data_IF_886020158996
#
_entry.id   IF_886020158996
#
_cell.length_a   1.000
_cell.length_b   1.000
_cell.length_c   1.000
_cell.angle_alpha   90.00
_cell.angle_beta   90.00
_cell.angle_gamma   90.00
#
_symmetry.space_group_name_H-M   'P 1'
#
loop_
_entity.id
_entity.type
_entity.pdbx_description
1 polymer ?
#
# COMPACT_ATOMS: atom_id res chain seq x y z
N UNK A 1 20.39 23.28 7.34
CA UNK A 1 21.58 22.19 6.45
C UNK A 1 21.82 21.00 6.94
N UNK A 2 21.28 19.87 8.02
CA UNK A 2 21.24 18.27 8.49
C UNK A 2 19.75 18.07 7.53
N UNK A 3 18.82 18.69 7.71
CA UNK A 3 17.13 18.48 6.99
C UNK A 3 17.55 18.57 6.04
N UNK A 4 18.02 19.38 5.56
CA UNK A 4 18.30 20.09 3.37
C UNK A 4 19.65 19.08 3.03
N UNK A 5 20.03 18.70 3.56
CA UNK A 5 20.25 17.15 2.68
C UNK A 5 19.79 16.15 2.73
N UNK A 6 19.16 15.54 4.00
CA UNK A 6 18.20 14.73 3.64
C UNK A 6 17.07 14.83 2.47
N UNK A 7 16.46 15.73 2.31
CA UNK A 7 15.31 16.09 1.71
C UNK A 7 16.00 15.82 -0.03
N UNK A 8 16.49 15.90 -0.68
CA UNK A 8 17.39 15.58 -1.81
C UNK A 8 17.85 14.01 -1.88
N UNK A 9 18.63 13.85 -0.84
CA UNK A 9 18.33 12.28 -1.10
C UNK A 9 17.46 11.24 -1.30
N UNK A 10 16.22 11.98 -1.02
CA UNK A 10 14.67 10.87 -0.48
C UNK A 10 14.06 11.25 -2.50
N UNK A 11 14.00 12.55 -2.43
CA UNK A 11 13.07 12.40 -4.11
C UNK A 11 14.24 11.76 -5.09
N UNK A 12 15.60 12.05 -4.88
CA UNK A 12 15.90 11.40 -5.98
C UNK A 12 15.94 9.88 -5.60
N UNK A 13 15.67 9.03 -4.90
CA UNK A 13 16.03 7.75 -3.99
C UNK A 13 14.77 7.35 -4.75
N UNK A 14 13.61 8.09 -4.86
CA UNK A 14 12.34 7.96 -5.15
C UNK A 14 12.01 7.84 -6.40
N UNK A 15 12.76 9.29 -7.44
CA UNK A 15 12.18 8.69 -8.83
C UNK A 15 13.60 8.90 -9.90
N UNK A 16 15.17 9.14 -9.31
CA UNK A 16 16.48 8.98 -9.64
C UNK A 16 16.85 10.58 -10.09
N UNK A 17 17.79 10.38 -10.26
CA UNK A 17 18.48 11.78 -10.41
C UNK A 17 18.04 12.59 -11.21
N UNK A 18 17.21 12.13 -12.47
CA UNK A 18 16.67 12.50 -13.56
C UNK A 18 15.22 12.27 -13.70
N UNK A 19 14.83 13.27 -14.22
CA UNK A 19 13.11 13.54 -14.87
C UNK A 19 13.16 13.51 -16.43
N UNK A 20 11.70 12.98 -17.08
CA UNK A 20 11.87 13.59 -18.54
C UNK A 20 10.28 14.68 -18.36
N UNK A 21 11.36 15.93 -19.10
CA UNK A 21 10.16 16.93 -19.48
C UNK A 21 9.78 17.20 -20.51
N UNK A 22 8.59 16.75 -21.18
CA UNK A 22 8.39 16.41 -22.52
C UNK A 22 9.23 15.90 -23.23
N UNK A 23 10.52 15.93 -24.04
CA UNK A 23 11.40 15.58 -25.03
C UNK A 23 12.46 15.64 -24.23
N UNK A 24 12.82 16.63 -23.47
CA UNK A 24 14.27 16.76 -22.55
C UNK A 24 14.27 16.18 -21.27
N UNK A 25 15.58 15.63 -21.14
CA UNK A 25 15.75 15.30 -19.25
C UNK A 25 16.87 16.27 -18.48
N UNK A 26 16.11 16.63 -17.50
CA UNK A 26 16.17 17.32 -16.39
C UNK A 26 16.47 16.53 -15.12
N UNK A 27 17.72 17.55 -15.05
CA UNK A 27 18.40 17.05 -13.62
C UNK A 27 17.37 17.29 -12.22
N UNK A 28 17.31 16.50 -11.29
CA UNK A 28 16.15 16.68 -9.99
C UNK A 28 17.29 17.63 -9.23
N UNK A 29 16.41 18.58 -9.33
CA UNK A 29 17.35 19.99 -8.15
C UNK A 29 16.19 20.27 -7.44
N UNK A 30 16.67 20.52 -6.12
CA UNK A 30 16.22 20.73 -4.74
C UNK A 30 14.95 21.45 -4.50
N UNK A 31 14.95 23.05 -5.24
CA UNK A 31 14.41 24.14 -5.83
C UNK A 31 12.45 23.53 -7.14
N UNK A 32 12.87 22.45 -7.18
CA UNK A 32 12.16 22.19 -7.87
C UNK A 32 10.38 21.72 -7.55
N UNK A 33 10.41 21.36 -6.21
CA UNK A 33 9.01 20.93 -5.36
C UNK A 33 8.65 21.72 -4.47
N UNK A 34 9.38 22.16 -4.02
CA UNK A 34 9.67 22.88 -2.80
C UNK A 34 8.55 24.02 -2.66
N UNK A 35 7.32 23.58 -1.64
CA UNK A 35 6.52 24.26 -1.66
C UNK A 35 5.38 24.47 -2.58
N UNK A 36 5.35 22.88 -3.22
CA UNK A 36 4.31 22.38 -4.69
C UNK A 36 4.24 21.52 -4.34
N UNK A 37 2.11 21.22 -4.26
CA UNK A 37 1.58 20.06 -4.28
C UNK A 37 2.30 19.01 -5.52
N UNK A 38 2.33 17.45 -5.12
CA UNK A 38 2.98 16.82 -5.73
C UNK A 38 1.97 15.73 -5.97
N UNK A 39 2.02 15.45 -7.46
CA UNK A 39 0.70 14.18 -7.97
C UNK A 39 1.70 13.36 -8.46
N UNK A 40 1.12 12.29 -8.80
CA UNK A 40 2.00 10.99 -9.00
C UNK A 40 0.61 10.36 -9.87
N UNK A 41 0.75 10.23 -11.68
CA UNK A 41 0.19 9.54 -12.20
C UNK A 41 0.45 9.01 -12.80
N UNK A 42 -0.15 7.10 -12.57
CA UNK A 42 0.08 6.00 -12.45
C UNK A 42 -0.60 5.77 -13.64
N UNK A 43 0.01 5.45 -15.02
CA UNK A 43 -0.33 4.87 -16.45
C UNK A 43 -0.17 4.00 -16.98
N UNK A 44 -0.64 2.96 -17.25
CA UNK A 44 -0.34 1.58 -18.02
C UNK A 44 -0.23 1.77 -19.27
N UNK A 45 0.93 1.36 -19.95
CA UNK A 45 1.99 1.36 -20.94
C UNK A 45 1.09 0.07 -21.58
N UNK A 46 -0.33 0.28 -22.85
CA UNK A 46 -0.91 -0.62 -23.20
C UNK A 46 -1.35 0.08 -24.64
N UNK A 47 -1.45 -1.34 -25.52
CA UNK A 47 -1.94 -0.67 -26.97
C UNK A 47 -2.96 -0.31 -27.36
N UNK A 48 -3.91 -0.20 -26.50
CA UNK A 48 -5.52 0.64 -26.54
C UNK A 48 -5.26 1.75 -25.59
N UNK A 49 -4.49 1.88 -25.01
CA UNK A 49 -4.16 3.43 -24.30
C UNK A 49 -3.87 4.27 -25.07
N UNK A 50 -5.23 4.72 -26.05
CA UNK A 50 -5.48 6.31 -26.03
C UNK A 50 -6.31 6.26 -25.06
N UNK A 51 -5.97 6.55 -23.95
CA UNK A 51 -7.06 7.19 -22.57
C UNK A 51 -7.54 8.83 -23.16
N UNK A 52 -8.58 8.22 -23.44
CA UNK A 52 -9.31 9.48 -23.91
C UNK A 52 -9.38 10.30 -23.08
N UNK A 53 -9.48 11.61 -22.84
CA UNK A 53 -9.37 13.08 -22.23
C UNK A 53 -8.09 12.88 -20.94
N UNK A 54 -6.93 12.54 -20.91
CA UNK A 54 -5.99 14.00 -20.85
C UNK A 54 -6.64 15.32 -19.95
N UNK A 55 -7.09 15.72 -21.14
CA UNK A 55 -7.83 17.13 -21.34
C UNK A 55 -8.12 17.51 -19.63
N UNK A 56 -9.07 16.57 -18.62
CA UNK A 56 -9.10 17.04 -17.77
C UNK A 56 -7.99 17.24 -16.66
N UNK A 57 -7.13 16.91 -16.93
CA UNK A 57 -6.34 16.64 -16.33
C UNK A 57 -5.08 17.60 -16.73
N UNK A 58 -4.84 18.18 -18.03
CA UNK A 58 -4.17 19.28 -18.25
C UNK A 58 -5.29 20.53 -18.12
N UNK A 59 -6.22 20.42 -18.26
CA UNK A 59 -6.82 21.96 -17.32
C UNK A 59 -7.04 21.88 -16.17
N UNK A 60 -7.11 21.02 -15.47
CA UNK A 60 -6.80 21.34 -14.22
C UNK A 60 -5.28 21.75 -13.81
N UNK A 61 -4.17 21.23 -14.77
CA UNK A 61 -2.76 21.97 -14.31
C UNK A 61 -2.44 23.00 -14.90
N UNK A 62 -3.39 23.37 -15.60
CA UNK A 62 -3.31 24.89 -16.36
C UNK A 62 -3.95 25.80 -15.64
N UNK A 63 -4.97 25.38 -15.11
CA UNK A 63 -5.78 25.92 -14.01
C UNK A 63 -5.26 26.34 -12.65
N UNK A 64 -4.38 25.49 -12.29
CA UNK A 64 -3.57 25.38 -10.95
C UNK A 64 -2.63 26.27 -10.90
N UNK A 65 -1.57 26.07 -11.75
CA UNK A 65 -0.52 26.59 -12.03
C UNK A 65 -0.51 27.97 -12.69
N UNK A 66 -1.32 28.43 -13.50
CA UNK A 66 -1.55 29.39 -14.35
C UNK A 66 -2.09 30.72 -13.09
N UNK A 67 -2.88 30.19 -11.97
CA UNK A 67 -3.08 31.05 -10.87
C UNK A 67 -2.15 31.18 -9.69
N UNK A 68 -1.33 29.77 -9.01
CA UNK A 68 -0.44 29.94 -8.41
C UNK A 68 0.03 28.54 -8.65
N UNK A 69 1.78 28.86 -8.44
CA UNK A 69 2.79 27.63 -8.87
C UNK A 69 2.86 26.45 -7.67
N UNK A 70 1.82 25.87 -7.89
CA UNK A 70 1.81 25.19 -6.57
C UNK A 70 1.52 23.02 -6.69
N UNK A 71 1.33 22.81 -8.53
CA UNK A 71 0.95 21.35 -8.33
C UNK A 71 1.73 21.09 -9.52
N UNK A 72 3.19 20.18 -8.99
CA UNK A 72 4.01 19.25 -9.75
C UNK A 72 3.24 17.69 -10.23
N UNK A 73 3.17 17.17 -11.33
CA UNK A 73 2.63 16.05 -11.60
C UNK A 73 3.49 15.30 -12.57
N UNK A 74 4.09 13.80 -12.08
CA UNK A 74 5.21 12.98 -11.90
C UNK A 74 4.56 11.98 -12.27
N UNK A 75 4.39 11.90 -13.82
CA UNK A 75 4.25 10.57 -14.44
C UNK A 75 4.72 9.01 -14.30
N UNK A 76 4.18 8.31 -13.90
CA UNK A 76 5.04 6.89 -13.98
C UNK A 76 4.06 5.90 -14.68
N UNK A 77 5.07 5.65 -15.70
CA UNK A 77 4.81 4.65 -16.95
C UNK A 77 5.09 3.56 -16.32
N UNK A 78 4.03 2.30 -16.06
CA UNK A 78 4.53 0.83 -15.53
C UNK A 78 4.52 -0.24 -16.72
N UNK A 79 5.40 -0.89 -17.19
CA UNK A 79 5.09 -1.78 -18.09
C UNK A 79 4.58 -3.07 -17.66
N UNK A 80 3.61 -3.83 -18.64
CA UNK A 80 3.09 -5.33 -17.96
C UNK A 80 4.28 -6.01 -19.34
N UNK A 81 5.51 -5.47 -20.20
CA UNK A 81 5.88 -6.27 -20.77
C UNK A 81 7.07 -5.94 -21.32
N UNK A 82 7.94 -6.55 -21.94
CA UNK A 82 9.65 -6.16 -22.56
C UNK A 82 9.56 -5.21 -23.53
N UNK A 83 8.42 -5.16 -24.30
CA UNK A 83 8.49 -4.17 -25.63
C UNK A 83 7.59 -2.78 -25.44
N UNK A 84 7.81 -2.11 -24.52
CA UNK A 84 6.79 -0.85 -23.96
C UNK A 84 7.53 0.26 -24.72
N UNK A 85 8.42 0.22 -25.22
CA UNK A 85 9.25 1.60 -25.24
C UNK A 85 8.75 2.67 -25.97
N UNK A 86 7.77 2.13 -27.61
CA UNK A 86 7.72 3.34 -28.42
C UNK A 86 6.05 3.70 -27.47
N UNK A 87 5.61 2.83 -26.72
CA UNK A 87 4.16 3.08 -26.02
C UNK A 87 4.52 4.34 -24.93
N UNK A 88 5.58 3.99 -24.30
CA UNK A 88 6.40 4.73 -23.13
C UNK A 88 6.85 6.55 -24.05
N UNK A 89 7.35 6.60 -24.82
CA UNK A 89 7.91 7.62 -25.64
C UNK A 89 6.70 8.43 -26.20
N UNK A 90 5.49 8.27 -26.77
CA UNK A 90 4.16 7.98 -27.13
C UNK A 90 3.30 8.91 -25.76
N UNK A 91 3.56 8.30 -24.49
CA UNK A 91 2.67 8.95 -23.46
C UNK A 91 3.26 10.03 -23.03
N UNK A 92 4.43 9.78 -23.13
CA UNK A 92 5.64 10.95 -22.15
C UNK A 92 6.01 12.47 -23.42
N UNK A 93 5.61 12.32 -25.02
CA UNK A 93 6.33 13.50 -25.81
C UNK A 93 5.11 14.44 -25.30
N UNK A 94 5.17 15.87 -25.80
CA UNK A 94 4.35 16.76 -25.20
C UNK A 94 3.57 16.82 -24.10
N UNK A 95 3.61 16.02 -23.00
CA UNK A 95 3.02 16.70 -21.96
C UNK A 95 3.46 17.86 -20.97
N UNK A 96 2.91 18.43 -20.31
CA UNK A 96 2.74 19.72 -19.42
C UNK A 96 4.22 19.39 -18.26
N UNK A 97 4.19 17.79 -17.69
CA UNK A 97 4.61 17.94 -16.70
C UNK A 97 6.51 16.65 -16.97
N UNK A 98 6.59 16.09 -15.69
CA UNK A 98 7.72 15.03 -15.34
C UNK A 98 7.10 13.84 -15.70
N UNK A 99 8.04 12.90 -15.96
CA UNK A 99 7.81 11.08 -16.18
C UNK A 99 9.18 10.42 -15.53
N UNK A 100 8.80 9.82 -14.64
CA UNK A 100 9.92 9.08 -14.31
C UNK A 100 10.81 8.17 -15.55
N UNK A 101 12.05 8.28 -15.90
CA UNK A 101 13.03 7.89 -17.14
C UNK A 101 12.65 6.58 -17.15
N UNK A 102 12.49 6.12 -18.29
CA UNK A 102 12.18 5.24 -19.00
C UNK A 102 12.85 3.69 -18.74
N UNK A 103 14.48 4.26 -17.97
CA UNK A 103 15.49 3.27 -17.69
C UNK A 103 15.17 2.63 -15.87
N UNK A 104 14.95 3.74 -15.54
CA UNK A 104 14.61 3.79 -14.19
C UNK A 104 13.43 2.38 -13.94
N UNK A 105 12.95 1.52 -14.52
CA UNK A 105 12.01 0.12 -14.63
C UNK A 105 11.90 -0.15 -13.08
N UNK A 106 12.80 -0.29 -12.16
CA UNK A 106 13.16 -1.05 -10.54
C UNK A 106 12.09 0.45 -9.89
N UNK A 107 12.45 1.68 -10.54
CA UNK A 107 11.80 2.94 -9.29
C UNK A 107 10.37 2.94 -10.14
N UNK A 108 9.96 2.48 -10.74
CA UNK A 108 8.71 2.78 -11.75
C UNK A 108 7.99 1.58 -10.61
N UNK A 109 8.61 0.72 -10.98
CA UNK A 109 8.09 -0.85 -10.24
C UNK A 109 7.48 -0.71 -8.95
N UNK A 110 8.45 -0.11 -8.10
CA UNK A 110 8.18 0.17 -6.47
C UNK A 110 7.57 1.28 -6.12
N UNK A 111 7.86 2.65 -7.00
CA UNK A 111 6.38 3.35 -6.55
C UNK A 111 5.11 2.82 -6.83
N UNK A 112 5.03 2.45 -7.78
CA UNK A 112 3.65 1.63 -7.72
C UNK A 112 3.45 0.48 -7.07
N UNK A 113 3.80 -0.61 -6.26
CA UNK A 113 3.92 -0.79 -5.26
C UNK A 113 4.06 -0.48 -4.02
N UNK A 114 4.56 0.65 -3.73
CA UNK A 114 4.38 1.46 -2.66
C UNK A 114 3.17 2.27 -2.20
N UNK A 115 2.77 2.89 -3.55
CA UNK A 115 1.23 3.49 -3.33
C UNK A 115 -0.33 2.37 -3.60
N UNK A 116 0.31 1.12 -3.86
CA UNK A 116 -0.73 -0.11 -3.81
C UNK A 116 -1.93 0.33 -5.35
N UNK A 117 -0.89 0.81 -6.09
CA UNK A 117 -1.79 0.90 -7.61
C UNK A 117 -1.53 -0.41 -8.70
N UNK A 118 -2.86 -1.07 -8.51
CA UNK A 118 -3.28 -1.71 -9.64
C UNK A 118 -3.27 -1.40 -11.21
N UNK A 119 -3.74 -2.15 -12.01
CA UNK A 119 -3.25 -2.20 -13.43
C UNK A 119 -4.18 -0.68 -14.06
N UNK A 120 -4.76 0.13 -13.22
CA UNK A 120 -5.60 1.32 -14.06
C UNK A 120 -5.19 2.49 -13.87
N UNK A 121 -5.00 3.19 -14.72
CA UNK A 121 -4.70 4.83 -14.06
C UNK A 121 -5.04 4.77 -13.03
N UNK A 122 -4.65 5.56 -12.26
CA UNK A 122 -4.60 6.59 -10.86
C UNK A 122 -3.66 7.78 -10.65
N UNK A 123 -4.52 8.82 -10.15
CA UNK A 123 -3.74 10.06 -9.69
C UNK A 123 -3.81 10.21 -8.62
N UNK A 124 -2.91 10.45 -7.67
CA UNK A 124 -2.11 10.22 -6.31
C UNK A 124 -2.39 11.70 -6.27
N UNK A 125 -2.68 12.61 -5.45
CA UNK A 125 -2.27 13.69 -4.80
C UNK A 125 -1.66 13.92 -3.19
N UNK A 126 0.06 13.94 -3.50
CA UNK A 126 0.43 14.13 -2.16
C UNK A 126 0.97 15.47 -1.42
N UNK A 127 0.51 15.77 -0.54
CA UNK A 127 0.56 17.08 -0.02
C UNK A 127 1.71 17.68 0.88
N UNK A 128 2.58 17.17 0.43
CA UNK A 128 3.84 17.00 1.62
C UNK A 128 4.86 16.92 -0.02
N UNK A 129 6.71 17.62 0.62
CA UNK A 129 7.32 17.90 -0.28
C UNK A 129 8.01 16.61 0.02
N UNK A 130 7.75 15.66 0.64
CA UNK A 130 8.25 13.91 0.88
C UNK A 130 7.91 13.03 0.79
N UNK A 131 6.50 12.75 -0.13
CA UNK A 131 5.89 11.92 -0.82
C UNK A 131 4.88 11.02 0.08
N UNK A 132 5.32 11.19 1.80
CA UNK A 132 4.75 10.49 2.41
C UNK A 132 2.63 9.90 2.81
N UNK A 133 2.06 10.92 2.99
CA UNK A 133 1.06 11.47 3.01
C UNK A 133 -0.13 11.17 1.52
N UNK A 134 -0.78 10.46 1.17
CA UNK A 134 -1.47 10.18 0.27
C UNK A 134 -2.96 10.97 0.74
N UNK A 135 -3.39 11.86 -0.15
CA UNK A 135 -4.14 13.02 0.49
C UNK A 135 -5.46 12.55 -0.53
N UNK A 136 -5.13 12.21 -1.24
CA UNK A 136 -6.33 11.39 -2.50
C UNK A 136 -5.45 10.16 -3.35
N UNK A 137 -6.18 9.05 -3.28
CA UNK A 137 -6.20 8.12 -4.07
C UNK A 137 -6.91 8.14 -5.81
N UNK A 138 -7.26 9.11 -6.00
CA UNK A 138 -9.03 9.40 -6.70
C UNK A 138 -8.85 10.56 -7.38
N UNK A 139 -7.80 11.15 -7.33
CA UNK A 139 -7.79 12.23 -8.39
C UNK A 139 -7.92 12.58 -9.36
N UNK A 140 -8.02 11.71 -10.45
CA UNK A 140 -8.96 11.11 -11.22
C UNK A 140 -10.38 11.35 -11.87
N UNK A 141 -10.92 10.58 -10.79
CA UNK A 141 -12.14 10.39 -10.21
C UNK A 141 -13.12 12.34 -9.87
N UNK A 142 -12.00 12.66 -8.89
CA UNK A 142 -12.40 14.06 -8.41
C UNK A 142 -12.14 15.05 -9.64
N UNK A 143 -11.57 15.25 -10.82
CA UNK A 143 -11.19 15.36 -11.57
C UNK A 143 -12.97 15.55 -12.21
N UNK A 144 -13.74 14.63 -12.70
CA UNK A 144 -14.53 14.58 -13.20
C UNK A 144 -16.03 15.28 -12.05
N UNK A 145 -15.74 15.21 -10.96
CA UNK A 145 -16.80 15.73 -9.65
C UNK A 145 -16.91 17.48 -9.87
N UNK A 146 -18.24 17.61 -10.09
CA UNK A 146 -18.98 18.68 -10.12
C UNK A 146 -18.26 19.48 -8.90
N UNK A 147 -18.58 20.70 -8.12
CA UNK A 147 -18.79 21.21 -7.11
C UNK A 147 -17.43 21.09 -6.25
N UNK A 148 -16.13 20.46 -6.09
CA UNK A 148 -14.59 19.98 -5.44
C UNK A 148 -14.12 20.98 -5.78
N UNK A 149 -13.81 21.98 -5.06
CA UNK A 149 -12.15 22.76 -4.71
C UNK A 149 -10.94 22.22 -5.25
N UNK A 150 -10.22 22.12 -6.10
CA UNK A 150 -8.69 22.03 -6.22
C UNK A 150 -7.86 22.99 -4.83
N UNK A 151 -7.06 22.51 -4.10
CA UNK A 151 -6.59 21.12 -3.83
C UNK A 151 -7.42 20.40 -2.36
N UNK A 152 -7.64 19.10 -2.89
CA UNK A 152 -8.92 18.23 -2.26
C UNK A 152 -8.03 18.12 -0.61
N UNK A 153 -7.99 18.83 -0.42
CA UNK A 153 -6.78 18.56 1.15
C UNK A 153 -7.00 18.80 2.17
N UNK A 154 -8.34 19.12 2.51
CA UNK A 154 -9.12 18.95 4.23
C UNK A 154 -9.68 17.47 3.81
N UNK A 155 -9.28 16.79 4.81
CA UNK A 155 -9.48 15.38 5.86
C UNK A 155 -11.05 14.70 5.29
N UNK A 156 -11.29 14.76 3.92
CA UNK A 156 -12.47 14.42 3.07
C UNK A 156 -12.98 12.36 3.76
N UNK A 157 -11.72 11.77 4.10
CA UNK A 157 -11.68 10.31 4.37
C UNK A 157 -12.38 10.30 5.92
N UNK A 158 -11.45 11.49 7.02
CA UNK A 158 -11.42 11.92 8.19
C UNK A 158 -12.91 11.90 8.29
N UNK A 159 -14.00 13.21 7.70
CA UNK A 159 -15.02 13.75 8.04
C UNK A 159 -15.61 12.67 7.16
N UNK A 160 -15.93 12.31 6.22
CA UNK A 160 -17.10 11.33 5.71
C UNK A 160 -16.92 10.06 7.00
N UNK A 161 -15.21 9.76 7.09
CA UNK A 161 -15.70 8.48 8.30
C UNK A 161 -16.69 9.17 9.71
N UNK A 162 -16.18 10.46 9.69
CA UNK A 162 -17.11 10.97 11.32
C UNK A 162 -18.82 10.99 10.80
N UNK A 163 -18.74 11.46 9.46
CA UNK A 163 -20.52 11.42 9.08
C UNK A 163 -21.42 9.36 9.66
N UNK A 164 -19.93 8.90 8.94
CA UNK A 164 -20.28 7.18 9.17
C UNK A 164 -21.15 6.82 10.32
N UNK A 165 -19.39 7.39 11.23
CA UNK A 165 -19.53 7.26 12.50
C UNK A 165 -20.65 7.78 13.64
N UNK A 166 -21.30 8.57 13.09
CA UNK A 166 -22.85 9.17 13.69
C UNK A 166 -24.02 8.01 13.63
N UNK A 167 -23.77 7.05 12.84
CA UNK A 167 -24.73 6.26 12.91
C UNK A 167 -24.16 5.14 13.62
N UNK A 168 -23.21 4.92 14.27
CA UNK A 168 -23.14 3.98 15.38
C UNK A 168 -23.96 4.44 16.85
N UNK A 169 -24.49 3.72 17.18
CA UNK A 169 -25.37 4.22 18.38
C UNK A 169 -24.64 3.86 19.97
N UNK A 170 -23.56 3.75 19.44
CA UNK A 170 -22.87 2.67 20.64
C UNK A 170 -22.08 4.57 21.66
N UNK A 171 -21.97 4.42 23.08
CA UNK A 171 -21.40 5.59 23.70
C UNK A 171 -19.81 5.58 22.82
N UNK A 172 -19.55 6.71 22.42
CA UNK A 172 -17.90 6.14 21.79
C UNK A 172 -17.30 6.35 23.13
N UNK A 173 -16.55 5.26 23.11
CA UNK A 173 -14.96 5.80 23.97
C UNK A 173 -14.00 6.20 23.14
N UNK A 174 -13.30 6.65 23.58
CA UNK A 174 -11.52 7.55 22.62
C UNK A 174 -10.90 6.07 22.09
N UNK A 175 -11.58 4.76 22.32
CA UNK A 175 -10.52 3.97 21.78
C UNK A 175 -10.90 3.14 21.07
N UNK A 176 -12.54 3.31 20.45
CA UNK A 176 -13.18 2.45 19.64
C UNK A 176 -12.79 2.21 18.52
N UNK A 177 -12.61 0.91 17.97
CA UNK A 177 -12.55 0.24 16.20
C UNK A 177 -13.20 0.10 15.60
N UNK A 178 -13.32 1.20 14.04
CA UNK A 178 -14.33 1.08 13.29
C UNK A 178 -13.67 0.04 12.49
N UNK A 179 -14.79 -0.56 11.79
CA UNK A 179 -15.18 -1.54 10.01
C UNK A 179 -15.41 -1.18 9.30
N UNK A 180 -15.33 -0.65 8.44
CA UNK A 180 -16.31 -0.45 7.21
C UNK A 180 -16.58 -1.31 6.47
N UNK A 181 -17.18 -2.11 6.52
CA UNK A 181 -17.32 -3.32 5.59
C UNK A 181 -18.33 -2.89 4.53
N UNK A 182 -17.16 -3.14 2.99
CA UNK A 182 -17.85 -3.00 1.80
C UNK A 182 -18.77 -3.87 0.97
N UNK A 183 -20.16 -4.25 1.09
CA UNK A 183 -20.29 -5.41 0.68
C UNK A 183 -21.80 -5.40 -0.29
N UNK A 184 -22.57 -6.42 -0.94
CA UNK A 184 -23.62 -6.71 -1.89
C UNK A 184 -24.03 -7.85 -1.54
N UNK A 185 -25.46 -7.82 -1.79
CA UNK A 185 -26.59 -8.96 -1.76
C UNK A 185 -26.11 -10.07 -2.85
N UNK A 186 -25.78 -9.27 -4.45
CA UNK A 186 -25.81 -9.95 -5.14
C UNK A 186 -24.19 -10.07 -5.67
N UNK A 187 -23.48 -9.95 -4.81
CA UNK A 187 -22.25 -10.71 -4.29
C UNK A 187 -21.74 -12.21 -3.65
N UNK A 188 -21.91 -13.00 -4.72
CA UNK A 188 -21.32 -14.31 -3.93
C UNK A 188 -20.05 -14.79 -2.91
N UNK A 189 -18.90 -13.93 -3.18
CA UNK A 189 -17.88 -13.96 -2.02
C UNK A 189 -18.38 -13.25 -0.83
N UNK A 190 -19.03 -12.02 -0.98
CA UNK A 190 -19.71 -11.30 -0.18
C UNK A 190 -20.50 -12.26 0.81
N UNK A 191 -21.86 -13.38 0.18
CA UNK A 191 -21.90 -14.14 1.18
C UNK A 191 -20.91 -14.90 1.96
N UNK A 192 -20.21 -15.76 1.58
CA UNK A 192 -19.27 -16.54 2.04
C UNK A 192 -19.02 -15.90 2.92
N UNK A 193 -18.27 -14.20 2.76
CA UNK A 193 -17.19 -13.95 3.91
C UNK A 193 -18.13 -13.36 5.16
N UNK A 194 -19.18 -13.56 5.60
CA UNK A 194 -20.09 -13.40 6.38
C UNK A 194 -20.27 -13.85 7.40
N UNK A 195 -19.86 -15.07 7.71
CA UNK A 195 -19.90 -15.91 8.72
C UNK A 195 -18.55 -16.00 9.22
N UNK A 196 -17.55 -15.79 8.09
CA UNK A 196 -16.21 -15.84 9.13
C UNK A 196 -15.84 -14.50 10.01
N UNK A 197 -16.89 -13.23 8.71
CA UNK A 197 -16.59 -12.05 9.63
C UNK A 197 -17.39 -11.73 10.71
N UNK A 198 -18.75 -12.37 11.21
CA UNK A 198 -19.14 -12.09 12.65
C UNK A 198 -18.64 -12.86 13.26
N UNK A 199 -18.21 -14.11 13.12
CA UNK A 199 -17.43 -14.97 14.61
C UNK A 199 -16.04 -14.28 14.61
N UNK A 200 -15.18 -13.29 13.78
CA UNK A 200 -13.79 -12.77 13.93
C UNK A 200 -14.53 -11.29 15.04
N UNK A 201 -15.76 -10.65 14.79
CA UNK A 201 -16.66 -9.95 14.77
C UNK A 201 -17.06 -9.67 16.35
N UNK A 202 -17.56 -11.08 16.95
CA UNK A 202 -17.89 -11.67 18.07
C UNK A 202 -16.96 -11.92 18.92
N UNK A 203 -15.66 -12.45 18.57
CA UNK A 203 -14.26 -12.72 19.37
C UNK A 203 -13.61 -11.76 19.42
N UNK A 204 -13.68 -10.63 18.94
CA UNK A 204 -13.24 -9.34 18.90
C UNK A 204 -13.56 -8.52 20.64
N UNK A 205 -14.86 -8.54 20.03
CA UNK A 205 -15.88 -7.84 21.19
C UNK A 205 -15.59 -7.86 22.28
N UNK A 206 -15.06 -9.15 22.14
CA UNK A 206 -15.14 -9.73 23.98
C UNK A 206 -13.93 -8.99 25.07
N UNK A 207 -12.70 -8.60 23.91
CA UNK A 207 -11.35 -7.68 24.67
C UNK A 207 -11.65 -6.22 24.35
N UNK A 208 -11.77 -6.04 22.64
CA UNK A 208 -11.79 -4.62 22.36
C UNK A 208 -13.40 -3.99 21.86
N UNK A 209 -12.96 -2.74 22.25
CA UNK A 209 -14.03 -1.79 21.55
C UNK A 209 -14.02 -1.63 19.79
N UNK A 210 -14.69 -2.60 19.43
CA UNK A 210 -14.86 -2.81 17.89
C UNK A 210 -16.65 -2.83 17.71
N UNK A 211 -16.76 -2.37 16.33
CA UNK A 211 -17.73 -1.83 15.84
C UNK A 211 -17.56 -2.00 14.21
N UNK A 212 -18.56 -2.35 13.72
CA UNK A 212 -18.61 -2.86 11.99
C UNK A 212 -19.51 -1.39 12.03
N UNK A 213 -19.78 -1.27 10.53
CA UNK A 213 -20.64 -0.01 9.53
C UNK A 213 -20.44 -0.85 8.36
N UNK A 214 -22.06 -1.12 7.65
CA UNK A 214 -21.96 -1.75 7.03
C UNK A 214 -22.16 -0.84 5.47
N UNK A 215 -21.81 -0.76 4.40
CA UNK A 215 -21.31 0.05 3.22
C UNK A 215 -22.15 -0.52 2.15
N UNK A 216 -23.28 -0.66 1.80
CA UNK A 216 -23.95 -1.60 0.33
C UNK A 216 -23.52 -0.66 -0.37
N UNK A 217 -23.19 -2.09 -1.68
CA UNK A 217 -23.57 -1.53 -2.84
C UNK A 217 -24.78 -2.12 -3.75
N UNK A 218 -25.60 -2.09 -2.85
CA UNK A 218 -26.85 -3.39 -3.89
C UNK A 218 -27.95 -1.71 -4.31
N UNK A 219 -28.57 -2.71 -5.44
CA UNK A 219 -29.33 -1.69 -6.35
C UNK A 219 -30.48 -1.54 -5.94
N UNK A 220 -30.84 -2.05 -4.87
CA UNK A 220 -32.23 -2.02 -4.61
C UNK A 220 -32.55 -2.37 -2.98
N UNK A 221 -33.43 -1.33 -2.94
CA UNK A 221 -33.86 -1.23 -0.85
C UNK A 221 -34.23 -2.38 -0.50
N UNK A 222 -34.87 -3.52 -1.19
CA UNK A 222 -35.06 -4.92 -0.85
C UNK A 222 -33.60 -5.75 -0.70
N UNK A 223 -33.04 -5.56 -2.12
CA UNK A 223 -31.67 -6.63 -1.44
C UNK A 223 -30.90 -6.03 -0.65
N UNK A 224 -30.67 -4.65 -0.39
CA UNK A 224 -30.04 -3.86 0.53
C UNK A 224 -30.61 -4.61 1.89
N UNK A 225 -31.94 -4.08 2.43
CA UNK A 225 -32.87 -4.53 3.19
C UNK A 225 -32.55 -6.30 3.92
N UNK A 226 -32.51 -7.37 2.94
CA UNK A 226 -32.19 -8.96 3.04
C UNK A 226 -30.92 -9.06 3.43
N UNK A 227 -29.57 -8.23 2.81
CA UNK A 227 -28.57 -8.25 3.17
C UNK A 227 -28.16 -8.05 4.36
N UNK A 228 -28.60 -6.55 5.06
CA UNK A 228 -28.29 -6.33 6.24
C UNK A 228 -29.13 -6.96 7.15
N UNK A 229 -30.25 -7.13 6.98
CA UNK A 229 -30.81 -8.47 8.43
C UNK A 229 -30.13 -9.69 8.41
N UNK A 230 -29.01 -9.95 7.57
CA UNK A 230 -28.31 -11.32 7.66
C UNK A 230 -26.76 -10.75 8.72
N UNK A 231 -26.59 -9.56 9.04
CA UNK A 231 -25.60 -8.97 9.91
C UNK A 231 -25.98 -8.27 10.72
N UNK A 232 -25.05 -8.19 11.98
CA UNK A 232 -25.62 -7.97 13.79
C UNK A 232 -25.27 -6.25 13.84
N UNK A 233 -24.21 -5.92 12.96
CA UNK A 233 -23.87 -4.47 12.68
C UNK A 233 -24.84 -3.25 12.20
N UNK A 234 -24.80 -2.56 12.84
CA UNK A 234 -25.66 -1.06 12.00
C UNK A 234 -25.19 -1.02 10.35
N UNK A 235 -25.77 -0.19 9.71
CA UNK A 235 -25.59 0.16 8.00
C UNK A 235 -25.44 1.52 7.64
N UNK A 236 -25.04 2.01 6.66
CA UNK A 236 -25.37 3.68 6.23
C UNK A 236 -27.10 3.26 5.27
N UNK A 237 -27.97 4.26 5.82
CA UNK A 237 -28.95 3.98 5.05
C UNK A 237 -29.61 4.02 3.82
N UNK A 238 -29.83 3.08 3.20
CA UNK A 238 -29.94 2.90 1.73
C UNK A 238 -29.93 4.46 1.14
N UNK A 239 -31.39 5.22 1.38
CA UNK A 239 -31.48 6.55 1.08
C UNK A 239 -30.30 7.18 1.31
N UNK A 240 -29.23 7.04 1.84
CA UNK A 240 -28.15 7.84 1.87
C UNK A 240 -26.84 7.69 0.79
N UNK A 241 -27.18 7.46 -0.53
CA UNK A 241 -26.68 7.13 -1.49
C UNK A 241 -25.55 8.05 -1.50
N UNK A 242 -25.57 9.38 -1.10
CA UNK A 242 -24.33 10.30 -1.30
C UNK A 242 -23.14 10.07 -0.71
N UNK A 243 -22.98 9.27 0.73
CA UNK A 243 -22.30 8.82 1.71
C UNK A 243 -22.09 7.83 1.51
N UNK A 244 -22.22 6.77 1.12
CA UNK A 244 -22.74 5.51 0.30
C UNK A 244 -21.10 5.41 -1.07
N UNK A 245 -21.69 6.42 -1.81
CA UNK A 245 -20.84 6.80 -2.45
C UNK A 245 -19.25 7.34 -2.49
N UNK A 246 -20.14 8.30 -1.88
CA UNK A 246 -18.07 8.66 -1.12
C UNK A 246 -17.12 8.13 -0.57
N UNK A 247 -17.78 7.17 0.40
CA UNK A 247 -17.17 6.28 1.04
C UNK A 247 -16.14 5.02 0.33
N UNK A 248 -17.30 5.05 -0.56
CA UNK A 248 -16.93 3.46 -1.78
C UNK A 248 -15.42 4.66 -2.60
N UNK A 249 -15.72 5.62 -2.60
CA UNK A 249 -14.69 6.46 -3.86
C UNK A 249 -13.43 6.39 -2.85
N UNK A 250 -13.97 7.34 -1.66
CA UNK A 250 -12.65 7.46 -0.48
C UNK A 250 -11.83 6.19 -0.01
N UNK A 251 -12.37 5.06 -0.18
CA UNK A 251 -11.56 3.67 0.12
C UNK A 251 -11.16 3.68 -1.09
N UNK A 252 -11.24 4.16 -2.22
CA UNK A 252 -10.66 3.35 -3.57
C UNK A 252 -11.23 1.73 -4.27
N UNK A 253 -12.58 1.20 -3.76
CA UNK A 253 -13.06 0.39 -3.28
C UNK A 253 -13.40 -0.28 -4.99
N UNK A 254 -12.39 -0.99 -5.21
CA UNK A 254 -12.63 -1.63 -6.58
C UNK A 254 -13.15 -3.06 -6.91
N UNK A 255 -13.71 -3.77 -5.75
CA UNK A 255 -13.82 -5.03 -5.63
C UNK A 255 -14.56 -5.53 -4.20
N UNK A 256 -15.94 -6.00 -4.05
CA UNK A 256 -16.23 -6.22 -2.84
C UNK A 256 -15.92 -7.96 -2.73
N UNK A 257 -16.13 -8.48 -1.55
CA UNK A 257 -15.54 -8.04 0.06
C UNK A 257 -14.93 -7.32 -0.07
N UNK A 258 -15.19 -5.83 1.10
CA UNK A 258 -14.01 -5.08 1.29
C UNK A 258 -14.16 -4.45 2.82
N UNK A 259 -13.25 -4.62 3.50
CA UNK A 259 -13.28 -4.26 4.79
C UNK A 259 -11.62 -3.25 5.29
N UNK A 260 -12.33 -1.91 5.32
CA UNK A 260 -11.07 -1.13 5.95
C UNK A 260 -11.28 -0.85 7.55
N UNK A 261 -10.37 -0.80 8.30
CA UNK A 261 -10.53 -0.82 9.61
C UNK A 261 -9.81 1.02 9.96
N UNK A 262 -10.41 1.86 10.75
CA UNK A 262 -10.43 3.13 10.91
C UNK A 262 -10.18 3.08 12.83
N UNK A 263 -9.65 4.35 13.28
CA UNK A 263 -9.68 4.56 14.58
C UNK A 263 -11.01 5.49 14.97
N UNK A 264 -11.39 6.20 16.12
CA UNK A 264 -12.36 6.93 16.51
C UNK A 264 -12.06 8.62 15.88
N UNK A 265 -11.02 8.96 15.02
CA UNK A 265 -10.56 9.64 14.40
C UNK A 265 -11.12 9.91 12.74
N UNK A 266 -11.09 8.87 12.66
CA UNK A 266 -10.99 8.28 11.32
C UNK A 266 -10.02 8.21 10.62
N UNK A 267 -8.69 8.33 11.22
CA UNK A 267 -7.31 7.73 10.53
C UNK A 267 -7.51 5.78 10.08
N UNK A 268 -7.07 5.54 9.26
CA UNK A 268 -6.56 3.82 8.49
C UNK A 268 -5.78 3.59 9.89
N UNK A 269 -6.19 2.32 9.69
CA UNK A 269 -5.48 1.26 10.88
C UNK A 269 -5.18 0.11 10.01
N UNK A 270 -5.84 -0.11 9.39
CA UNK A 270 -5.56 -1.41 7.89
C UNK A 270 -6.60 -0.82 6.89
N UNK A 271 -6.40 -1.11 5.25
CA UNK A 271 -7.29 -1.01 4.38
C UNK A 271 -7.57 -3.07 4.21
N UNK A 272 -6.81 -3.72 4.27
CA UNK A 272 -6.60 -5.17 4.39
C UNK A 272 -7.77 -6.15 5.17
N UNK A 273 -8.82 -5.78 5.60
CA UNK A 273 -9.21 -6.31 6.77
C UNK A 273 -9.65 -7.70 6.15
N UNK A 274 -10.18 -7.69 5.19
CA UNK A 274 -10.42 -9.36 4.63
C UNK A 274 -9.72 -10.23 4.41
N UNK A 275 -8.46 -9.55 4.05
CA UNK A 275 -7.16 -10.75 4.32
C UNK A 275 -6.96 -11.03 6.06
N UNK A 276 -6.87 -10.32 6.83
CA UNK A 276 -6.43 -10.20 8.04
C UNK A 276 -7.19 -11.18 8.66
N UNK A 277 -9.07 -11.09 8.80
CA UNK A 277 -9.61 -11.94 8.59
C UNK A 277 -9.33 -13.17 8.61
N UNK A 278 -8.92 -13.36 7.28
CA UNK A 278 -9.01 -14.83 6.90
C UNK A 278 -7.57 -15.67 7.39
N UNK A 279 -6.72 -14.03 7.63
CA UNK A 279 -5.31 -14.92 8.59
C UNK A 279 -5.51 -15.32 10.12
N UNK A 280 -6.62 -14.58 10.46
CA UNK A 280 -6.36 -14.52 12.38
C UNK A 280 -8.15 -14.37 12.40
N UNK A 281 -8.80 -15.46 12.31
CA UNK A 281 -10.16 -15.55 12.32
C UNK A 281 -10.66 -15.25 13.72
N UNK A 282 -9.62 -15.50 14.88
CA UNK A 282 -9.83 -15.15 16.45
C UNK A 282 -9.84 -13.81 16.60
N UNK A 283 -8.61 -12.81 15.66
CA UNK A 283 -8.47 -11.57 16.03
C UNK A 283 -7.05 -11.71 16.99
N UNK A 284 -6.42 -12.40 16.85
CA UNK A 284 -5.75 -12.39 18.01
C UNK A 284 -3.91 -11.64 17.99
N UNK A 285 -4.24 -11.02 16.81
CA UNK A 285 -3.65 -9.31 16.17
C UNK A 285 -4.51 -8.37 15.98
N UNK A 286 -5.77 -8.21 16.05
CA UNK A 286 -6.23 -6.96 16.00
C UNK A 286 -6.12 -5.79 17.11
N UNK A 287 -5.39 -4.88 16.22
CA UNK A 287 -6.74 -4.33 15.42
C UNK A 287 -5.63 -4.66 13.93
N UNK A 288 -4.65 -5.61 13.80
CA UNK A 288 -4.05 -5.83 12.57
C UNK A 288 -3.28 -4.48 11.96
N UNK A 289 -3.18 -3.63 13.02
CA UNK A 289 -1.60 -2.66 12.67
C UNK A 289 -0.43 -3.40 12.06
N UNK A 290 -0.05 -2.88 11.14
CA UNK A 290 1.43 -3.71 9.83
C UNK A 290 2.43 -3.90 11.53
N UNK A 291 2.31 -5.38 10.93
CA UNK A 291 3.54 -5.64 12.07
C UNK A 291 4.94 -5.27 11.24
N UNK A 292 5.86 -5.76 12.38
CA UNK A 292 7.27 -5.67 12.18
C UNK A 292 7.77 -6.79 11.46
N UNK A 293 7.54 -7.71 11.86
CA UNK A 293 8.01 -9.12 11.43
C UNK A 293 6.79 -10.01 11.43
N UNK A 294 6.75 -10.80 10.19
CA UNK A 294 5.91 -11.77 10.40
C UNK A 294 6.30 -13.37 10.37
N UNK A 295 5.30 -13.70 10.86
CA UNK A 295 5.51 -15.87 10.51
C UNK A 295 5.19 -16.01 9.24
N UNK A 296 5.84 -16.51 8.43
CA UNK A 296 5.54 -16.90 6.81
C UNK A 296 4.37 -17.68 7.13
N UNK A 297 3.79 -17.71 6.26
CA UNK A 297 2.81 -18.99 5.80
C UNK A 297 2.15 -18.79 4.37
N UNK A 298 1.65 -19.48 3.49
CA UNK A 298 0.79 -19.80 2.57
C UNK A 298 0.13 -18.82 2.16
N UNK A 299 -0.52 -17.99 2.79
CA UNK A 299 -1.18 -16.64 2.72
C UNK A 299 -0.45 -15.34 2.51
N UNK A 300 0.48 -15.58 3.08
CA UNK A 300 1.48 -14.43 3.39
C UNK A 300 2.50 -14.02 2.07
N UNK A 301 2.82 -15.09 1.43
CA UNK A 301 3.15 -15.22 0.15
C UNK A 301 2.87 -13.95 -0.83
N UNK A 302 1.67 -14.00 -0.79
CA UNK A 302 1.91 -12.54 -1.77
C UNK A 302 1.58 -11.72 -1.41
N UNK A 303 2.36 -10.99 0.04
CA UNK A 303 3.39 -9.96 0.05
C UNK A 303 4.57 -9.92 -0.23
N UNK A 304 5.49 -11.05 -0.35
CA UNK A 304 6.86 -11.08 -0.61
C UNK A 304 6.43 -10.99 -2.36
N UNK A 305 5.72 -10.75 -3.09
CA UNK A 305 5.78 -10.74 -4.47
C UNK A 305 6.06 -9.07 -4.72
N UNK A 306 5.36 -8.14 -3.91
CA UNK A 306 5.39 -7.07 -3.83
C UNK A 306 6.43 -6.20 -3.42
N UNK A 307 7.23 -6.55 -1.98
CA UNK A 307 8.13 -5.71 -1.22
C UNK A 307 9.06 -6.91 -1.18
N UNK A 308 10.28 -6.33 -1.13
CA UNK A 308 11.78 -6.57 -1.03
C UNK A 308 11.32 -7.20 0.63
N UNK A 309 12.33 -8.47 0.85
CA UNK A 309 11.57 -9.50 2.13
C UNK A 309 12.85 -9.87 3.24
N UNK A 310 13.25 -9.71 3.79
CA UNK A 310 14.16 -10.44 4.77
C UNK A 310 13.75 -11.53 5.00
N UNK A 311 14.12 -12.39 5.09
CA UNK A 311 13.59 -14.33 5.83
C UNK A 311 14.61 -14.59 6.30
N UNK A 312 14.04 -14.80 8.19
CA UNK A 312 15.06 -15.53 8.98
C UNK A 312 14.25 -17.35 8.66
N UNK A 313 14.81 -18.09 8.11
CA UNK A 313 14.88 -19.50 7.94
C UNK A 313 15.51 -20.57 9.13
N UNK A 314 14.35 -20.90 9.98
CA UNK A 314 14.75 -21.53 11.44
C UNK A 314 14.37 -22.92 11.15
N UNK A 315 15.33 -24.06 12.42
CA UNK A 315 15.18 -25.20 11.96
C UNK A 315 13.71 -25.71 12.62
N UNK A 316 13.25 -24.94 13.33
CA UNK A 316 11.72 -25.85 14.41
C UNK A 316 10.52 -24.87 14.04
N UNK A 317 9.66 -25.61 14.11
CA UNK A 317 8.19 -24.45 14.29
C UNK A 317 7.65 -23.97 15.84
N UNK A 318 8.44 -24.25 16.66
CA UNK A 318 7.94 -24.13 17.95
C UNK A 318 7.97 -22.91 18.78
N UNK A 319 7.00 -22.57 19.50
CA UNK A 319 6.90 -21.01 19.92
C UNK A 319 8.43 -20.34 20.47
N UNK A 320 9.08 -21.03 21.36
CA UNK A 320 10.69 -20.69 22.17
C UNK A 320 11.46 -20.15 20.80
N UNK A 321 11.25 -21.24 19.69
CA UNK A 321 12.54 -20.67 18.58
C UNK A 321 11.87 -19.49 17.62
N UNK A 322 10.61 -19.26 17.52
CA UNK A 322 9.95 -18.32 17.02
C UNK A 322 10.02 -16.91 17.51
N UNK A 323 9.82 -16.99 18.98
CA UNK A 323 10.31 -15.88 19.66
C UNK A 323 11.80 -15.85 19.97
N UNK A 324 12.71 -16.57 19.85
CA UNK A 324 14.19 -16.04 19.48
C UNK A 324 13.95 -15.44 18.73
N UNK A 325 14.04 -16.27 17.23
CA UNK A 325 13.99 -15.07 15.68
C UNK A 325 13.34 -14.12 15.62
N UNK A 326 12.33 -13.86 16.37
CA UNK A 326 11.56 -12.39 16.36
C UNK A 326 12.56 -11.67 17.81
N UNK A 327 12.77 -12.06 18.33
CA UNK A 327 13.66 -11.37 19.52
C UNK A 327 15.05 -10.45 18.75
N UNK A 328 15.63 -11.32 17.33
CA UNK A 328 16.98 -10.70 17.04
C UNK A 328 15.71 -9.83 15.89
N UNK A 329 14.90 -10.03 15.16
CA UNK A 329 14.43 -9.33 13.90
C UNK A 329 13.76 -8.11 14.08
N UNK A 330 12.98 -8.10 15.17
CA UNK A 330 12.24 -7.06 15.47
C UNK A 330 12.82 -5.72 16.17
N UNK A 331 14.00 -6.00 16.29
CA UNK A 331 14.59 -4.51 17.07
C UNK A 331 14.85 -3.96 15.91
N UNK A 332 15.77 -4.63 15.04
CA UNK A 332 16.12 -4.25 13.40
C UNK A 332 14.86 -3.83 12.49
N UNK A 333 13.95 -4.37 12.61
CA UNK A 333 12.96 -4.44 11.67
C UNK A 333 11.87 -2.88 12.15
N UNK A 334 11.88 -2.52 13.64
CA UNK A 334 11.45 -1.39 14.21
C UNK A 334 12.63 -0.16 14.02
N UNK A 335 13.56 -0.56 13.78
CA UNK A 335 14.73 0.51 13.86
C UNK A 335 14.69 1.05 11.93
N UNK A 336 14.64 0.12 11.25
CA UNK A 336 14.79 0.25 9.99
C UNK A 336 13.24 1.04 9.51
N UNK A 337 12.30 0.66 10.30
CA UNK A 337 11.20 1.56 9.68
C UNK A 337 10.97 2.48 10.35
N UNK A 338 11.34 3.22 11.61
CA UNK A 338 12.18 4.35 12.16
C UNK A 338 13.02 5.20 11.62
N UNK A 339 14.27 4.39 11.06
CA UNK A 339 14.91 5.43 10.29
C UNK A 339 15.20 5.51 8.35
N UNK A 340 14.04 4.47 8.37
CA UNK A 340 13.71 4.69 6.73
C UNK A 340 12.49 4.35 6.43
N UNK A 341 11.40 5.09 7.30
CA UNK A 341 10.19 4.91 7.13
C UNK A 341 9.67 5.52 5.79
N UNK A 342 10.73 6.53 4.79
CA UNK A 342 10.29 6.95 3.64
C UNK A 342 11.07 6.82 2.96
N UNK A 343 11.93 5.62 2.99
CA UNK A 343 12.31 5.24 1.74
C UNK A 343 11.67 4.49 0.74
N UNK A 344 12.43 4.20 -0.53
CA UNK A 344 11.49 3.62 -1.54
C UNK A 344 10.89 2.14 -1.32
N UNK A 345 11.75 1.68 -0.40
CA UNK A 345 11.69 0.14 -0.45
C UNK A 345 10.66 0.00 1.24
N UNK A 346 9.47 -0.55 1.14
CA UNK A 346 9.37 -1.45 2.58
C UNK A 346 9.76 -2.45 2.61
N UNK A 347 10.95 -2.57 3.53
CA UNK A 347 11.98 -4.26 3.74
C UNK A 347 10.52 -4.52 4.73
N UNK A 348 10.19 -5.86 4.07
CA UNK A 348 9.31 -6.72 5.28
C UNK A 348 10.21 -7.84 5.56
N UNK A 349 9.91 -8.09 6.83
CA UNK A 349 10.76 -9.09 7.83
C UNK A 349 10.15 -10.34 8.27
N UNK A 350 10.24 -11.50 7.94
CA UNK A 350 9.66 -12.88 7.96
C UNK A 350 10.51 -14.00 8.61
N UNK A 351 10.05 -14.38 9.61
CA UNK A 351 10.35 -15.86 10.15
C UNK A 351 9.95 -16.66 9.39
N UNK A 352 10.75 -17.86 8.83
CA UNK A 352 10.13 -18.94 7.91
C UNK A 352 10.51 -20.57 9.02
N UNK A 353 9.55 -20.85 9.98
CA UNK A 353 9.79 -21.76 10.34
C UNK A 353 10.00 -23.21 9.49
N UNK A 354 10.62 -24.44 10.04
CA UNK A 354 10.14 -25.58 9.50
C UNK A 354 9.31 -26.45 8.86
N UNK A 355 8.27 -25.79 7.47
CA UNK A 355 7.27 -26.05 7.11
C UNK A 355 7.17 -26.00 5.77
N UNK A 356 5.97 -26.49 5.40
CA UNK A 356 5.92 -26.62 3.87
C UNK A 356 5.84 -25.24 2.82
N UNK A 357 5.43 -24.37 3.46
CA UNK A 357 5.36 -23.51 3.09
C UNK A 357 7.15 -22.71 3.00
N UNK A 358 8.01 -22.42 3.97
CA UNK A 358 9.44 -22.16 4.09
C UNK A 358 10.13 -23.36 2.48
N UNK A 359 9.84 -24.12 2.81
CA UNK A 359 10.26 -25.29 1.66
C UNK A 359 9.76 -24.98 0.57
N UNK A 360 8.71 -23.93 0.15
CA UNK A 360 8.36 -23.77 -1.37
C UNK A 360 8.97 -22.50 -1.68
N UNK A 361 9.10 -21.30 -0.56
CA UNK A 361 9.71 -20.82 -0.81
C UNK A 361 11.34 -20.75 -0.89
N UNK A 362 12.07 -21.99 -0.74
CA UNK A 362 13.28 -22.39 -0.64
C UNK A 362 13.60 -22.59 -1.76
N UNK A 363 12.97 -23.51 -2.51
CA UNK A 363 12.21 -24.62 -3.96
C UNK A 363 12.67 -23.25 -4.84
N UNK A 364 11.78 -22.56 -4.75
CA UNK A 364 11.13 -21.28 -6.24
C UNK A 364 12.50 -20.02 -5.82
N UNK A 365 13.65 -19.80 -4.83
CA UNK A 365 14.47 -18.67 -4.84
C UNK A 365 15.81 -20.10 -5.06
N UNK A 366 15.69 -20.91 -5.07
CA UNK A 366 16.47 -22.00 -5.28
C UNK A 366 17.89 -21.62 -4.16
N UNK A 367 17.39 -21.64 -3.27
CA UNK A 367 18.29 -22.03 -1.81
C UNK A 367 18.81 -23.12 -1.52
N UNK A 368 20.11 -23.45 -2.27
CA UNK A 368 20.81 -24.90 -1.86
C UNK A 368 21.17 -25.17 -0.51
N UNK A 369 21.04 -24.21 0.80
CA UNK A 369 21.64 -23.93 1.79
C UNK A 369 20.72 -25.09 2.67
N UNK A 370 20.43 -26.21 3.15
CA UNK A 370 19.75 -26.26 3.57
C UNK A 370 19.78 -25.77 5.36
N UNK A 371 21.39 -25.69 5.44
CA UNK A 371 21.52 -24.93 6.77
C UNK A 371 20.74 -24.22 7.59
N UNK A 372 20.23 -23.94 8.53
CA UNK A 372 19.52 -23.28 9.44
C UNK A 372 20.24 -23.27 10.84
N UNK A 373 19.87 -21.68 11.46
CA UNK A 373 19.48 -20.88 10.56
C UNK A 373 19.93 -19.69 9.51
N UNK A 374 19.36 -19.34 8.61
CA UNK A 374 19.70 -18.84 7.26
C UNK A 374 19.35 -17.55 7.24
N UNK A 375 19.82 -16.47 6.99
CA UNK A 375 19.05 -14.97 7.07
C UNK A 375 18.96 -14.78 5.77
N UNK A 376 18.21 -14.48 4.87
CA UNK A 376 18.14 -14.54 3.50
C UNK A 376 17.34 -12.95 3.36
N UNK A 377 17.92 -12.00 2.31
CA UNK A 377 16.80 -11.11 1.63
C UNK A 377 16.55 -11.62 0.31
N UNK A 378 14.88 -11.59 0.04
CA UNK A 378 14.68 -11.89 -1.20
C UNK A 378 13.78 -11.33 -1.92
N UNK A 379 14.20 -10.59 -2.81
CA UNK A 379 13.06 -9.33 -3.95
C UNK A 379 12.98 -9.94 -4.99
N UNK A 380 11.31 -11.04 -4.97
CA UNK A 380 10.83 -11.71 -5.86
C UNK A 380 10.09 -10.30 -6.91
N UNK A 381 9.89 -9.37 -6.99
CA UNK A 381 9.58 -8.31 -7.90
C UNK A 381 10.85 -7.93 -8.80
N UNK A 382 12.38 -7.98 -8.94
CA UNK A 382 13.58 -7.77 -9.12
C UNK A 382 14.45 -8.95 -9.51
N UNK A 383 13.22 -10.29 -9.30
CA UNK A 383 13.88 -11.79 -9.62
C UNK A 383 15.03 -12.06 -9.00
N UNK A 384 15.29 -11.75 -7.58
CA UNK A 384 16.97 -11.33 -7.05
C UNK A 384 17.16 -12.06 -5.13
N UNK A 385 17.93 -12.76 -5.19
CA UNK A 385 18.07 -12.65 -3.79
C UNK A 385 19.43 -12.62 -3.26
N UNK A 386 19.70 -12.47 -2.04
CA UNK A 386 21.53 -12.26 -1.28
C UNK A 386 20.96 -12.96 0.12
N UNK A 387 22.11 -13.43 0.24
CA UNK A 387 22.03 -14.87 1.27
C UNK A 387 23.06 -14.28 2.76
N UNK A 388 23.13 -13.84 3.80
CA UNK A 388 24.15 -13.56 4.97
C UNK A 388 25.42 -14.61 4.56
N UNK A 389 26.54 -14.11 4.61
CA UNK A 389 27.60 -15.38 4.61
C UNK A 389 27.47 -16.23 5.36
N UNK A 390 27.75 -17.57 5.08
CA UNK A 390 28.21 -18.84 5.99
C UNK A 390 29.21 -18.48 7.00
N UNK A 391 29.12 -19.08 8.39
CA UNK A 391 29.12 -18.67 9.56
C UNK A 391 29.51 -17.52 10.36
N UNK A 392 28.39 -16.67 9.91
CA UNK A 392 27.92 -15.08 10.49
C UNK A 392 27.26 -15.66 11.44
N UNK A 393 27.47 -15.29 13.04
CA UNK A 393 26.14 -15.15 13.88
C UNK A 393 25.36 -14.55 13.45
N UNK A 394 23.81 -15.08 14.06
CA UNK A 394 22.95 -14.16 13.23
C UNK A 394 22.47 -13.43 14.88
N UNK A 395 22.43 -12.16 14.72
CA UNK A 395 22.18 -11.59 15.93
C UNK A 395 22.11 -9.74 15.60
N UNK A 396 21.52 -9.14 16.78
CA UNK A 396 20.83 -7.95 15.44
C UNK A 396 21.46 -7.00 15.02
N UNK A 397 23.05 -7.19 15.41
CA UNK A 397 23.78 -6.51 14.92
C UNK A 397 24.75 -6.97 13.50
N UNK A 398 25.04 -7.97 12.84
CA UNK A 398 24.79 -8.53 11.88
C UNK A 398 23.71 -8.04 10.49
N UNK A 399 22.21 -8.39 11.73
CA UNK A 399 21.15 -8.67 10.26
C UNK A 399 21.02 -7.37 9.88
N UNK A 400 21.40 -6.13 11.27
CA UNK A 400 21.50 -4.79 10.81
C UNK A 400 22.39 -4.84 9.88
N UNK A 401 23.41 -5.00 9.46
CA UNK A 401 24.75 -5.19 8.63
C UNK A 401 24.18 -5.22 7.22
N UNK A 402 23.82 -6.20 7.43
CA UNK A 402 23.34 -7.07 6.08
C UNK A 402 22.51 -6.31 5.39
N UNK A 403 21.08 -5.74 6.40
CA UNK A 403 20.22 -4.71 5.82
C UNK A 403 20.50 -3.84 5.33
N UNK A 404 21.36 -2.81 6.12
CA UNK A 404 21.85 -1.43 5.61
C UNK A 404 23.03 -1.49 4.35
N UNK A 405 23.12 -2.93 3.96
CA UNK A 405 23.64 -3.15 2.61
C UNK A 405 23.21 -2.92 1.57
N UNK A 406 21.65 -3.58 1.71
CA UNK A 406 20.93 -3.24 0.57
C UNK A 406 20.26 -2.01 0.53
N UNK A 407 20.29 -1.15 1.56
CA UNK A 407 19.92 0.50 1.25
C UNK A 407 21.36 1.01 1.02
N UNK A 408 21.92 0.59 1.26
CA UNK A 408 23.62 1.83 0.65
C UNK A 408 24.07 0.89 -0.92
N UNK A 409 23.46 -0.10 -1.04
CA UNK A 409 23.52 -0.87 -2.74
C UNK A 409 24.91 -1.37 -2.58
N UNK A 410 25.19 -1.59 -1.55
CA UNK A 410 26.75 -2.21 -1.87
C UNK A 410 26.41 -3.99 -1.71
N UNK A 411 25.23 -4.36 -1.22
CA UNK A 411 25.02 -6.08 -1.68
C UNK A 411 24.95 -6.58 -2.44
N UNK A 412 25.93 -8.06 -2.36
CA UNK A 412 25.22 -8.74 -3.95
C UNK A 412 24.43 -9.60 -4.25
N UNK A 413 23.53 -9.68 -4.64
CA UNK A 413 22.56 -10.51 -5.51
C UNK A 413 22.60 -11.06 -6.56
N UNK A 414 22.25 -12.61 -6.29
CA UNK A 414 22.07 -13.52 -7.34
C UNK A 414 20.57 -13.73 -8.12
N UNK A 415 20.71 -13.73 -9.17
CA UNK A 415 19.31 -13.90 -9.90
C UNK A 415 18.79 -15.82 -9.44
N UNK A 416 17.40 -15.42 -9.42
CA UNK A 416 16.11 -16.35 -9.22
C UNK A 416 16.12 -17.40 -9.92
N UNK A 417 16.42 -16.80 -11.52
CA UNK A 417 16.79 -17.50 -12.80
C UNK A 417 17.77 -17.69 -13.38
#
# INVERSE_FOLDING_TARGET
>A
MAVELCLSSRLTELLGDRLLYGSETVELNKSMFNGSLIALYFVPLSSDAVTTDDRALRDLYKTVNENEKTLNIIQICYPDLSDDRKYFDELTNDVPWYSVLYENAEKRIRLRHKYHVGNAETLLILNDSYLDKVHTRNGLKLLSCSGKSFPWTNLWNETICQEALKLSCSNVSNETIYGLYFSAHWCPPCKAFIPQLIHAYDTIRKRIQFEIIFVSSDRSEQSYNSHASSMPWPSIPYTNTTLRQNLTECFNVRGIPYLVLIDNNGKIITENGRAEITEDPDGLYFPWRTRFVYSLSSRLLPKLQRFPAVVLFIEGDQEEELELAEGVLLPVAQQVTKTRSNALYDLLFFIAPDDCTSDTLRQFTRLTDDTAPLLTLIDIPMARISVMEYGVHITEKSIMNFVLGFFDGTMKFTPIL
#
